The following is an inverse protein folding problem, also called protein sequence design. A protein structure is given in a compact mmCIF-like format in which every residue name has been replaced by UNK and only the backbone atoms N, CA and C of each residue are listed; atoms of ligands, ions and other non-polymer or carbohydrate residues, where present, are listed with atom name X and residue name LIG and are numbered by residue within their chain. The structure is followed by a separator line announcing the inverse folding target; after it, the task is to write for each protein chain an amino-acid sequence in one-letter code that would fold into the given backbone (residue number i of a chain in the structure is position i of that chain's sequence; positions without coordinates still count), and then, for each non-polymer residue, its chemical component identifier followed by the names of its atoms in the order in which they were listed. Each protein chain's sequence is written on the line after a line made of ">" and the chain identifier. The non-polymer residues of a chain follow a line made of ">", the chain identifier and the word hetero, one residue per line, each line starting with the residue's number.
data_IF_733956952472
#
_entry.id   IF_733956952472
#
_cell.length_a   1.000
_cell.length_b   1.000
_cell.length_c   1.000
_cell.angle_alpha   90.00
_cell.angle_beta   90.00
_cell.angle_gamma   90.00
#
_symmetry.space_group_name_H-M   'P 1'
#
loop_
_entity.id
_entity.type
_entity.pdbx_description
1 polymer ?
#
# COMPACT_ATOMS: atom_id res chain seq x y z
N UNK A 1 32.93 -4.76 0.24
CA UNK A 1 33.29 -3.21 -1.09
C UNK A 1 33.42 -2.18 -0.33
N UNK A 2 34.47 -1.55 -0.48
CA UNK A 2 34.68 -0.19 -0.37
C UNK A 2 34.58 0.74 -1.28
N UNK A 3 33.58 1.75 -1.10
CA UNK A 3 33.15 2.69 -1.99
C UNK A 3 34.27 3.52 -1.96
N UNK A 4 34.88 4.29 -2.94
CA UNK A 4 36.18 5.29 -3.29
C UNK A 4 35.59 6.34 -3.24
N UNK A 5 33.91 6.86 -3.92
CA UNK A 5 33.70 7.97 -4.59
C UNK A 5 32.00 7.84 -4.62
N UNK A 6 31.65 8.88 -4.67
CA UNK A 6 30.66 9.52 -4.99
C UNK A 6 29.84 8.91 -6.18
N UNK A 7 30.50 8.75 -7.28
CA UNK A 7 30.39 8.24 -8.62
C UNK A 7 30.23 6.74 -8.63
N UNK A 8 30.82 6.02 -8.38
CA UNK A 8 30.73 4.73 -7.73
C UNK A 8 29.74 4.75 -7.20
N UNK A 9 29.29 5.68 -6.29
CA UNK A 9 27.79 5.50 -5.30
C UNK A 9 26.27 5.30 -5.89
N UNK A 10 26.88 6.30 -6.75
CA UNK A 10 25.66 6.77 -8.12
C UNK A 10 25.54 5.62 -8.92
N UNK A 11 26.49 5.69 -9.52
CA UNK A 11 26.52 4.14 -10.51
C UNK A 11 26.14 2.65 -9.71
N UNK A 12 26.25 2.44 -8.78
CA UNK A 12 25.35 1.38 -8.41
C UNK A 12 24.30 1.41 -7.63
N UNK A 13 23.81 2.57 -7.12
CA UNK A 13 22.43 3.05 -6.56
C UNK A 13 21.73 3.17 -7.95
N UNK A 14 22.35 3.55 -8.90
CA UNK A 14 21.14 3.44 -10.92
C UNK A 14 21.29 1.82 -11.04
N UNK A 15 22.73 1.56 -11.03
CA UNK A 15 22.72 -0.28 -11.21
C UNK A 15 21.32 -0.74 -10.66
N UNK A 16 20.97 -0.51 -9.53
CA UNK A 16 19.80 -1.38 -8.80
C UNK A 16 18.97 -1.28 -10.12
N UNK A 17 18.81 -2.85 -10.86
CA UNK A 17 17.91 -2.93 -11.54
C UNK A 17 16.53 -3.00 -11.17
N UNK A 18 16.12 -1.42 -11.42
CA UNK A 18 14.51 -1.35 -10.83
C UNK A 18 14.08 -1.93 -11.99
N UNK A 19 13.60 -3.30 -11.36
CA UNK A 19 13.24 -4.39 -12.58
C UNK A 19 11.49 -3.24 -12.66
N UNK A 20 11.07 -2.85 -14.23
CA UNK A 20 10.23 -2.43 -14.20
C UNK A 20 8.60 -3.03 -13.81
N UNK A 21 9.32 -4.38 -13.48
CA UNK A 21 7.79 -5.21 -12.69
C UNK A 21 7.61 -4.73 -11.51
N UNK A 22 8.32 -4.00 -10.25
CA UNK A 22 8.38 -3.98 -9.22
C UNK A 22 7.08 -2.76 -8.86
N UNK A 23 7.18 -2.01 -10.29
CA UNK A 23 5.67 -0.50 -10.12
C UNK A 23 4.22 -0.87 -10.57
N UNK A 24 4.29 -2.10 -11.06
CA UNK A 24 3.26 -2.64 -11.75
C UNK A 24 2.27 -3.47 -10.46
N UNK A 25 3.11 -3.93 -9.25
CA UNK A 25 2.09 -4.36 -8.02
C UNK A 25 2.70 -3.86 -6.76
N UNK A 26 2.69 -2.43 -7.05
CA UNK A 26 2.46 -1.20 -5.95
C UNK A 26 1.48 -0.48 -6.15
N UNK A 27 0.48 -0.45 -5.26
CA UNK A 27 -0.46 0.88 -4.70
C UNK A 27 0.18 2.12 -4.79
N UNK A 28 0.15 2.56 -6.04
CA UNK A 28 0.64 3.68 -6.17
C UNK A 28 0.23 5.04 -5.37
N UNK A 29 0.76 5.44 -4.13
CA UNK A 29 0.07 6.68 -3.50
C UNK A 29 0.63 7.94 -4.40
N UNK A 30 -0.40 9.03 -4.69
CA UNK A 30 0.13 10.08 -5.17
C UNK A 30 0.66 11.05 -4.08
N UNK A 31 1.83 10.92 -3.15
CA UNK A 31 2.25 12.33 -2.62
C UNK A 31 2.78 13.24 -3.32
N UNK A 32 1.84 14.49 -3.85
CA UNK A 32 2.21 15.48 -4.13
C UNK A 32 2.37 16.48 -2.87
N UNK A 33 3.39 17.50 -3.54
CA UNK A 33 3.23 18.74 -2.78
C UNK A 33 3.96 18.52 -1.32
N UNK A 34 5.11 17.66 -1.33
CA UNK A 34 6.17 17.40 -0.14
C UNK A 34 7.03 18.49 0.06
N UNK A 35 7.63 19.56 -1.29
CA UNK A 35 8.41 20.45 -0.90
C UNK A 35 7.50 22.01 0.11
N UNK A 36 8.85 22.70 0.87
CA UNK A 36 8.89 22.87 1.93
C UNK A 36 8.34 24.60 1.66
N UNK A 37 7.82 25.28 0.91
CA UNK A 37 7.69 26.31 0.59
C UNK A 37 6.58 26.80 0.22
N UNK A 38 5.29 25.75 0.60
CA UNK A 38 3.71 26.00 -0.12
C UNK A 38 2.87 26.02 1.14
N UNK A 39 2.81 26.96 2.45
CA UNK A 39 1.73 26.91 3.26
C UNK A 39 0.87 27.38 3.09
N UNK A 40 0.27 27.82 1.65
CA UNK A 40 -1.11 28.27 0.69
C UNK A 40 -1.98 27.17 0.31
N UNK A 41 -1.08 25.65 0.07
CA UNK A 41 -1.86 24.63 -0.59
C UNK A 41 -1.93 23.70 0.22
N UNK A 42 -3.47 23.77 -0.13
CA UNK A 42 -4.06 22.44 0.35
C UNK A 42 -3.58 20.89 0.40
N UNK A 43 -2.98 20.57 1.26
CA UNK A 43 -2.22 19.00 1.19
C UNK A 43 -3.54 18.08 0.91
N UNK A 44 -3.41 17.23 -0.36
CA UNK A 44 -4.77 16.81 0.13
C UNK A 44 -3.93 14.81 0.04
N UNK A 45 -4.22 14.17 0.49
CA UNK A 45 -4.14 12.73 0.16
C UNK A 45 -5.39 11.82 -0.28
N UNK A 46 -5.21 11.18 -1.79
CA UNK A 46 -5.96 10.68 -2.41
C UNK A 46 -5.62 8.87 -2.59
N UNK A 47 -6.79 8.33 -2.22
CA UNK A 47 -6.41 6.88 -2.28
C UNK A 47 -6.93 6.63 -3.48
N UNK A 48 -6.63 5.98 -4.57
CA UNK A 48 -7.12 5.31 -5.92
C UNK A 48 -6.87 3.64 -6.02
N UNK A 49 -6.84 2.94 -4.58
CA UNK A 49 -6.97 1.58 -5.01
C UNK A 49 -8.51 1.12 -4.87
N UNK A 50 -9.48 1.57 -4.88
CA UNK A 50 -10.94 1.29 -4.80
C UNK A 50 -11.20 1.16 -6.13
N UNK A 51 -11.88 0.22 -6.78
CA UNK A 51 -12.77 0.29 -8.18
C UNK A 51 -13.66 0.60 -8.31
N UNK A 52 -14.11 1.65 -9.53
CA UNK A 52 -15.20 2.20 -9.48
C UNK A 52 -16.77 1.40 -9.33
N UNK A 53 -17.92 1.35 -8.05
CA UNK A 53 -18.54 0.67 -7.78
C UNK A 53 -19.86 1.55 -7.56
N UNK A 54 -21.40 1.09 -7.49
CA UNK A 54 -22.43 1.84 -6.90
C UNK A 54 -23.16 0.92 -5.75
N UNK A 55 -22.22 -0.18 -5.53
CA UNK A 55 -22.61 -0.89 -4.21
C UNK A 55 -22.21 -0.06 -3.28
N UNK A 56 -23.21 0.19 -2.14
CA UNK A 56 -23.38 0.56 -1.31
C UNK A 56 -22.33 0.42 0.37
N UNK A 57 -22.64 -0.71 0.53
CA UNK A 57 -21.79 -1.59 1.45
C UNK A 57 -20.10 -1.28 0.90
N UNK A 58 -19.80 -1.43 -0.05
CA UNK A 58 -18.25 -1.41 -0.45
C UNK A 58 -17.87 -0.36 -0.41
N UNK A 59 -18.59 0.80 -0.79
CA UNK A 59 -18.59 2.18 -1.12
C UNK A 59 -18.15 2.74 0.72
N UNK A 60 -19.45 2.34 1.66
CA UNK A 60 -19.16 2.57 3.04
C UNK A 60 -17.58 1.58 3.80
N UNK A 61 -17.58 0.59 3.28
CA UNK A 61 -16.17 -0.04 4.00
C UNK A 61 -14.65 0.60 3.09
N UNK A 62 -14.56 1.09 2.36
CA UNK A 62 -14.24 1.53 1.59
C UNK A 62 -13.48 3.30 2.20
N UNK A 63 -14.48 4.04 2.41
CA UNK A 63 -14.64 4.99 3.12
C UNK A 63 -14.30 4.68 4.53
N UNK A 64 -14.48 3.73 5.45
CA UNK A 64 -14.27 3.80 6.41
C UNK A 64 -12.74 3.16 6.57
N UNK A 65 -11.72 2.79 5.72
CA UNK A 65 -10.85 2.28 5.68
C UNK A 65 -9.98 3.47 5.80
N UNK A 66 -10.19 4.15 4.86
CA UNK A 66 -9.57 5.97 4.34
C UNK A 66 -9.61 6.26 5.98
N UNK A 67 -10.81 6.91 6.19
CA UNK A 67 -10.73 7.60 7.24
C UNK A 67 -9.91 6.59 8.34
N UNK A 68 -10.02 5.31 8.81
CA UNK A 68 -9.22 4.80 9.66
C UNK A 68 -7.23 4.88 9.43
N UNK A 69 -7.16 4.82 7.95
CA UNK A 69 -5.60 5.10 7.82
C UNK A 69 -5.01 6.40 8.06
N UNK A 70 -6.19 7.03 8.21
CA UNK A 70 -6.22 8.94 8.50
C UNK A 70 -6.04 8.75 9.60
N UNK A 71 -6.43 8.40 10.65
CA UNK A 71 -7.07 8.33 11.98
C UNK A 71 -5.52 7.83 12.69
N UNK A 72 -5.61 6.52 12.47
CA UNK A 72 -3.99 5.54 12.98
C UNK A 72 -3.06 6.90 12.78
N UNK A 73 -2.80 6.85 11.76
CA UNK A 73 -1.66 8.06 11.37
C UNK A 73 -1.55 9.26 12.58
N UNK A 74 -2.62 10.03 12.63
CA UNK A 74 -2.57 10.78 13.55
C UNK A 74 -2.59 10.76 14.80
N UNK A 75 -2.76 9.37 15.19
CA UNK A 75 -2.51 8.77 16.85
C UNK A 75 -1.73 8.26 17.20
N UNK A 76 -0.75 7.75 16.10
CA UNK A 76 0.38 6.78 16.63
C UNK A 76 1.93 7.72 16.24
N UNK A 77 2.29 7.35 17.50
CA UNK A 77 3.85 8.05 17.53
C UNK A 77 4.43 7.29 15.85
N UNK A 78 5.26 8.90 15.78
CA UNK A 78 6.17 9.00 13.90
C UNK A 78 6.88 7.47 14.04
N UNK A 79 7.85 7.69 14.98
CA UNK A 79 8.77 6.29 15.05
C UNK A 79 8.29 5.30 15.18
N UNK A 80 7.48 5.19 15.86
CA UNK A 80 7.01 3.79 16.18
C UNK A 80 6.57 3.40 14.22
N UNK A 81 5.82 4.09 13.98
CA UNK A 81 4.71 4.53 12.89
C UNK A 81 5.86 3.88 11.65
N UNK A 82 6.73 4.87 11.17
CA UNK A 82 8.23 4.38 10.47
C UNK A 82 8.64 2.90 10.83
N UNK A 83 9.32 2.56 11.62
CA UNK A 83 9.91 1.25 11.84
C UNK A 83 8.73 0.26 11.52
N UNK A 84 7.42 0.52 11.63
CA UNK A 84 6.69 -0.61 11.11
C UNK A 84 6.60 -0.55 10.14
N UNK A 85 6.41 0.66 9.46
CA UNK A 85 6.60 0.45 7.57
C UNK A 85 7.86 0.11 7.21
N UNK A 86 9.08 0.43 7.70
CA UNK A 86 10.25 -0.10 7.02
C UNK A 86 10.17 -1.83 7.35
N UNK A 87 9.97 -2.43 8.39
CA UNK A 87 9.26 -3.89 8.89
C UNK A 87 8.64 -4.66 7.63
N UNK A 88 7.39 -3.73 6.95
CA UNK A 88 6.56 -4.41 6.18
C UNK A 88 6.81 -4.23 4.76
N UNK A 89 7.14 -3.04 4.36
CA UNK A 89 7.10 -2.41 3.10
C UNK A 89 7.57 -3.19 2.29
N UNK A 90 8.70 -4.38 2.01
CA UNK A 90 8.90 -5.02 1.23
C UNK A 90 8.47 -6.42 1.15
N UNK A 91 7.67 -6.51 2.68
CA UNK A 91 6.82 -8.50 2.16
C UNK A 91 6.00 -7.71 1.00
N UNK A 92 5.43 -9.11 0.36
CA UNK A 92 4.51 -9.42 -0.60
C UNK A 92 3.09 -9.60 0.25
N UNK A 93 2.08 -9.50 -0.81
CA UNK A 93 0.66 -9.73 -0.10
C UNK A 93 0.88 -10.95 0.59
N UNK A 94 1.26 -11.90 0.44
CA UNK A 94 1.27 -13.31 0.50
C UNK A 94 1.90 -13.22 2.32
N UNK A 95 2.82 -12.09 2.78
CA UNK A 95 3.29 -11.91 3.92
C UNK A 95 3.28 -10.82 4.51
N UNK A 96 2.32 -10.12 3.97
CA UNK A 96 1.49 -9.06 4.48
C UNK A 96 0.64 -8.51 3.88
N UNK A 97 -0.71 -9.23 3.72
CA UNK A 97 -1.96 -8.83 3.24
C UNK A 97 -2.56 -7.43 3.93
N UNK A 98 -3.96 -7.21 2.98
CA UNK A 98 -4.54 -5.86 3.47
C UNK A 98 -5.06 -6.56 4.64
N UNK A 99 -5.68 -7.41 4.58
CA UNK A 99 -6.48 -8.47 6.08
C UNK A 99 -5.07 -8.07 7.56
N UNK A 100 -3.92 -8.31 7.55
CA UNK A 100 -3.15 -8.01 8.58
C UNK A 100 -3.20 -6.63 8.22
N UNK A 101 -3.08 -5.78 7.85
CA UNK A 101 -2.80 -3.73 7.80
C UNK A 101 -4.15 -3.46 8.49
N UNK A 102 -5.55 -4.48 8.06
CA UNK A 102 -6.54 -3.77 8.89
C UNK A 102 -6.69 -4.15 9.60
N UNK A 103 -6.35 -5.54 10.83
CA UNK A 103 -6.05 -5.34 12.07
C UNK A 103 -5.10 -4.67 12.71
N UNK A 104 -3.87 -4.43 12.53
CA UNK A 104 -2.91 -3.75 12.36
C UNK A 104 -3.49 -2.58 13.18
N UNK A 105 -4.52 -1.58 12.17
CA UNK A 105 -5.14 -0.26 12.62
C UNK A 105 -6.41 -0.61 13.09
N UNK A 106 -6.85 -1.93 13.89
CA UNK A 106 -8.01 -2.07 14.67
C UNK A 106 -9.21 -2.03 14.03
N UNK A 107 -9.19 -2.49 12.84
CA UNK A 107 -10.47 -2.77 12.13
C UNK A 107 -10.74 -3.75 11.39
N UNK A 108 -11.02 -4.59 12.22
CA UNK A 108 -11.46 -6.24 12.38
C UNK A 108 -13.02 -6.35 11.03
N UNK A 109 -14.04 -6.05 11.07
CA UNK A 109 -15.09 -5.41 10.10
C UNK A 109 -14.96 -5.77 9.27
N UNK A 110 -13.63 -4.58 8.39
CA UNK A 110 -13.15 -4.48 7.38
C UNK A 110 -11.93 -5.46 6.62
N UNK A 111 -11.73 -6.10 7.67
CA UNK A 111 -10.54 -7.47 8.01
C UNK A 111 -11.39 -8.33 6.94
N UNK A 112 -12.53 -8.47 8.05
CA UNK A 112 -13.07 -9.97 7.45
C UNK A 112 -13.89 -9.84 6.20
N UNK A 113 -14.50 -8.35 5.65
CA UNK A 113 -14.73 -8.18 4.77
C UNK A 113 -14.53 -8.20 3.47
N UNK A 114 -12.92 -7.82 3.19
CA UNK A 114 -11.69 -8.03 2.25
C UNK A 114 -11.29 -8.89 1.99
N UNK A 115 -11.18 -9.98 3.57
CA UNK A 115 -10.77 -11.34 3.53
C UNK A 115 -11.40 -12.40 2.47
N UNK A 116 -13.05 -12.19 2.88
CA UNK A 116 -13.73 -13.14 2.14
C UNK A 116 -13.58 -12.78 0.52
N UNK A 117 -13.61 -11.02 -0.19
CA UNK A 117 -13.23 -10.47 -1.27
C UNK A 117 -12.27 -11.31 -1.88
N UNK A 118 -11.04 -11.24 -1.06
CA UNK A 118 -9.73 -11.65 -1.58
C UNK A 118 -9.72 -13.26 -1.28
N UNK A 119 -10.32 -14.37 -1.13
CA UNK A 119 -10.55 -15.55 -0.98
C UNK A 119 -11.34 -15.67 -2.21
N UNK A 120 -12.42 -15.11 -2.60
CA UNK A 120 -13.72 -15.27 -3.26
C UNK A 120 -12.25 -15.32 -4.69
N UNK A 121 -11.88 -13.66 -4.71
CA UNK A 121 -11.32 -13.42 -5.91
C UNK A 121 -9.96 -14.76 -6.33
N UNK A 122 -8.98 -15.38 -5.47
CA UNK A 122 -8.43 -15.95 -5.66
C UNK A 122 -8.84 -17.61 -5.67
N UNK A 123 -10.42 -18.11 -5.76
CA UNK A 123 -10.34 -19.15 -5.79
C UNK A 123 -11.10 -19.31 -7.48
N UNK A 124 -11.32 -18.16 -7.64
CA UNK A 124 -12.15 -17.70 -9.42
C UNK A 124 -10.51 -17.47 -10.44
N UNK A 125 -9.47 -17.25 -9.54
CA UNK A 125 -8.35 -17.49 -10.60
C UNK A 125 -7.85 -18.99 -11.11
N UNK A 126 -8.01 -19.31 -10.02
CA UNK A 126 -7.34 -20.50 -10.02
C UNK A 126 -8.30 -21.50 -10.96
N UNK A 127 -9.65 -21.49 -10.60
CA UNK A 127 -10.50 -22.35 -11.52
C UNK A 127 -10.53 -21.63 -12.84
N UNK A 128 -10.06 -20.04 -13.56
CA UNK A 128 -9.56 -20.04 -14.60
C UNK A 128 -8.48 -20.52 -15.39
N UNK A 129 -7.21 -20.43 -14.49
CA UNK A 129 -6.09 -20.92 -14.70
C UNK A 129 -5.93 -22.65 -14.88
N UNK A 130 -6.74 -23.21 -14.18
CA UNK A 130 -7.35 -24.93 -14.46
C UNK A 130 -8.09 -25.11 -15.75
N UNK A 131 -9.08 -23.62 -16.17
CA UNK A 131 -9.80 -23.95 -17.51
C UNK A 131 -8.88 -23.92 -18.82
N UNK A 132 -7.77 -23.43 -18.62
CA UNK A 132 -6.70 -22.64 -19.51
C UNK A 132 -5.33 -23.83 -19.68
N UNK A 133 -5.75 -24.79 -19.03
CA UNK A 133 -4.53 -25.72 -19.50
C UNK A 133 -4.84 -27.12 -20.00
#
# INVERSE_FOLDING_TARGET
>A
MSLKTVDEAVMMLSAINLKQDVRRNRLIYSICNLETGAEKVKKTIEFRQHGSTLDDEEVDHWITVCRSLVRFAIMVDEELLVRFCKKHINKTVEEFSLVEVLMAINRPMQAYYYGIRVAAATRKRKEKEAQEE
#
